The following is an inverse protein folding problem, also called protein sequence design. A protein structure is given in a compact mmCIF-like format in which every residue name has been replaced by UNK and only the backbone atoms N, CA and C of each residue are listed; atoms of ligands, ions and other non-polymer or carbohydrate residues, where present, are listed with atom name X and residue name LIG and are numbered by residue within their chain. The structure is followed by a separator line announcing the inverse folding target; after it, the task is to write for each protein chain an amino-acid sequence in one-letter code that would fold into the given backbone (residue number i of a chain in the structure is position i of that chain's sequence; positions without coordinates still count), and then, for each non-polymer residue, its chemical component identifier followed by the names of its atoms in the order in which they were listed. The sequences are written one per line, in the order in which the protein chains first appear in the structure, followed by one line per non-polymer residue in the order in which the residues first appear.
data_IF_236850805044
#
_entry.id   IF_236850805044
#
_cell.length_a   1.000
_cell.length_b   1.000
_cell.length_c   1.000
_cell.angle_alpha   90.00
_cell.angle_beta   90.00
_cell.angle_gamma   90.00
#
_symmetry.space_group_name_H-M   'P 1'
#
loop_
_entity.id
_entity.type
_entity.pdbx_description
1 polymer ?
#
# COMPACT_ATOMS: atom_id res chain seq x y z
N UNK A 1 36.80 -2.54 21.90
CA UNK A 1 35.70 -1.26 22.11
C UNK A 1 34.84 -1.26 20.70
N UNK A 2 35.34 -1.34 19.22
CA UNK A 2 34.49 -1.16 17.81
C UNK A 2 34.09 -2.80 17.55
N UNK A 3 34.57 -3.83 18.24
CA UNK A 3 33.91 -5.01 18.19
C UNK A 3 32.72 -5.53 19.02
N UNK A 4 33.21 -4.97 20.20
CA UNK A 4 31.92 -5.40 21.04
C UNK A 4 30.83 -4.43 20.37
N UNK A 5 31.09 -3.21 20.31
CA UNK A 5 29.48 -2.79 19.57
C UNK A 5 29.17 -3.10 18.30
N UNK A 6 29.94 -3.53 17.18
CA UNK A 6 29.66 -4.69 15.50
C UNK A 6 28.60 -5.62 16.62
N UNK A 7 29.42 -6.46 17.23
CA UNK A 7 28.84 -7.56 18.00
C UNK A 7 27.52 -7.50 18.58
N UNK A 8 26.95 -6.44 19.19
CA UNK A 8 26.13 -6.00 19.99
C UNK A 8 24.94 -5.51 19.23
N UNK A 9 25.48 -4.54 18.14
CA UNK A 9 24.58 -4.32 16.64
C UNK A 9 24.23 -5.38 16.12
N UNK A 10 25.11 -5.98 15.68
CA UNK A 10 24.18 -7.41 14.70
C UNK A 10 23.42 -8.67 15.40
N UNK A 11 23.59 -8.77 17.08
CA UNK A 11 23.03 -9.75 17.73
C UNK A 11 21.23 -8.40 17.76
N UNK A 12 21.41 -7.18 18.27
CA UNK A 12 20.30 -6.64 18.29
C UNK A 12 19.44 -6.46 17.14
N UNK A 13 20.18 -5.74 15.85
CA UNK A 13 19.00 -5.11 15.00
C UNK A 13 19.24 -5.39 13.51
N UNK A 14 19.96 -6.98 13.66
CA UNK A 14 19.75 -7.87 12.58
C UNK A 14 18.58 -9.35 12.75
N UNK A 15 17.86 -9.62 12.19
CA UNK A 15 16.37 -10.67 12.42
C UNK A 15 17.38 -11.31 12.62
N UNK A 16 18.04 -12.58 13.12
CA UNK A 16 18.08 -13.96 13.19
C UNK A 16 17.65 -14.13 14.18
N UNK A 17 15.88 -13.70 14.71
CA UNK A 17 15.05 -14.41 15.34
C UNK A 17 14.42 -15.18 14.74
N UNK A 18 13.64 -16.39 14.55
CA UNK A 18 12.40 -16.65 13.64
C UNK A 18 11.28 -15.86 13.76
N UNK A 19 10.34 -15.21 12.66
CA UNK A 19 9.58 -14.62 12.43
C UNK A 19 8.41 -14.63 13.83
N UNK A 20 8.12 -16.23 13.91
CA UNK A 20 7.37 -16.53 14.84
C UNK A 20 7.97 -16.08 16.58
N UNK A 21 8.50 -16.00 16.70
CA UNK A 21 9.10 -14.89 17.75
C UNK A 21 9.07 -13.35 18.13
N UNK A 22 8.84 -12.73 16.87
CA UNK A 22 8.46 -11.73 16.79
C UNK A 22 6.89 -10.99 17.61
N UNK A 23 7.21 -10.00 18.44
CA UNK A 23 6.16 -9.52 18.54
C UNK A 23 5.27 -8.33 17.46
N UNK A 24 4.29 -8.72 17.33
CA UNK A 24 3.93 -7.58 16.28
C UNK A 24 3.80 -6.01 16.36
N UNK A 25 4.39 -5.40 15.56
CA UNK A 25 4.75 -4.32 16.05
C UNK A 25 2.94 -3.33 16.42
N UNK A 26 3.10 -2.40 17.67
CA UNK A 26 1.74 -2.21 18.72
C UNK A 26 0.90 -0.99 17.65
N UNK A 27 1.83 0.23 16.84
CA UNK A 27 1.46 0.65 15.88
C UNK A 27 2.39 1.44 14.78
N UNK A 28 1.66 2.65 13.31
CA UNK A 28 2.43 2.57 12.39
C UNK A 28 3.79 3.44 12.70
N UNK A 29 4.20 4.30 14.26
CA UNK A 29 5.18 4.30 14.36
C UNK A 29 6.76 3.50 14.77
N UNK A 30 5.70 2.50 15.81
CA UNK A 30 6.74 1.03 16.44
C UNK A 30 7.05 0.31 15.24
N UNK A 31 6.24 0.35 13.86
CA UNK A 31 6.40 -0.39 12.66
C UNK A 31 7.20 0.29 11.82
N UNK A 32 7.40 1.76 11.99
CA UNK A 32 8.13 2.61 10.97
C UNK A 32 9.77 2.27 11.69
N UNK A 33 9.93 2.22 13.01
CA UNK A 33 10.82 2.93 13.80
C UNK A 33 11.96 1.27 13.68
N UNK A 34 11.30 -0.16 12.97
CA UNK A 34 11.58 -1.36 13.03
C UNK A 34 11.87 -1.81 11.89
N UNK A 35 13.05 -2.07 10.67
CA UNK A 35 13.59 -2.87 10.01
C UNK A 35 12.81 -4.12 9.33
N UNK A 36 12.71 -4.79 10.62
CA UNK A 36 11.90 -6.11 10.89
C UNK A 36 11.01 -5.76 10.11
N UNK A 37 9.54 -5.07 10.14
CA UNK A 37 8.63 -5.21 9.48
C UNK A 37 7.97 -4.46 8.13
N UNK A 38 9.31 -4.17 7.65
CA UNK A 38 9.20 -3.39 6.03
C UNK A 38 8.30 -4.40 4.77
N UNK A 39 8.70 -5.64 4.94
CA UNK A 39 8.39 -6.33 4.28
C UNK A 39 7.55 -7.63 4.37
N UNK A 40 7.04 -7.60 5.35
CA UNK A 40 5.87 -8.36 5.90
C UNK A 40 5.21 -8.30 5.27
N UNK A 41 4.05 -8.86 4.69
CA UNK A 41 2.75 -9.34 3.92
C UNK A 41 2.84 -8.45 2.77
N UNK A 42 3.98 -8.06 1.74
CA UNK A 42 4.48 -7.35 0.41
C UNK A 42 3.77 -8.56 -0.35
N UNK A 43 3.98 -10.08 -0.44
CA UNK A 43 3.73 -11.32 -1.04
C UNK A 43 2.20 -11.24 -1.29
N UNK A 44 1.37 -11.02 -0.04
CA UNK A 44 0.11 -12.14 0.56
C UNK A 44 -0.88 -9.94 -0.13
N UNK A 45 -0.56 -8.98 0.12
CA UNK A 45 -0.89 -8.21 -0.44
C UNK A 45 -0.82 -7.55 -1.54
N UNK A 46 -0.28 -7.96 -2.18
CA UNK A 46 -0.17 -8.32 -3.44
C UNK A 46 -1.07 -9.32 -4.29
N UNK A 47 -1.21 -10.79 -3.53
CA UNK A 47 -1.67 -11.34 -4.44
C UNK A 47 -2.88 -11.43 -3.95
N UNK A 48 -3.71 -10.81 -2.73
CA UNK A 48 -4.86 -10.13 -2.76
C UNK A 48 -5.01 -9.04 -3.25
N UNK A 49 -4.50 -8.15 -3.94
CA UNK A 49 -4.68 -6.85 -4.48
C UNK A 49 -5.32 -7.56 -6.03
N UNK A 50 -3.92 -8.50 -6.51
CA UNK A 50 -4.37 -9.13 -8.00
C UNK A 50 -4.86 -10.07 -7.89
N UNK A 51 -6.01 -10.75 -6.73
CA UNK A 51 -7.20 -11.35 -7.06
C UNK A 51 -8.57 -10.01 -6.96
N UNK A 52 -8.43 -9.40 -6.58
CA UNK A 52 -9.66 -7.76 -6.50
C UNK A 52 -10.04 -7.28 -7.65
N UNK A 53 -7.92 -7.07 -8.67
CA UNK A 53 -8.07 -6.53 -10.33
C UNK A 53 -8.65 -7.71 -11.39
N UNK A 54 -8.59 -8.65 -10.66
CA UNK A 54 -8.71 -9.94 -11.78
C UNK A 54 -10.27 -10.30 -11.68
N UNK A 55 -10.66 -10.14 -10.39
CA UNK A 55 -12.42 -9.87 -10.57
C UNK A 55 -12.89 -8.92 -10.71
N UNK A 56 -12.62 -7.99 -11.15
CA UNK A 56 -13.23 -5.95 -12.11
C UNK A 56 -14.04 -7.08 -13.35
N UNK A 57 -15.06 -6.23 -13.49
CA UNK A 57 -15.41 -6.55 -14.88
C UNK A 57 -14.16 -6.33 -16.24
N UNK A 58 -14.65 -6.79 -17.38
CA UNK A 58 -13.66 -6.24 -18.22
C UNK A 58 -13.48 -4.86 -18.59
N UNK A 59 -14.86 -4.37 -18.87
CA UNK A 59 -14.13 -2.63 -18.69
C UNK A 59 -14.32 -1.81 -17.81
N UNK A 60 -14.02 -1.88 -16.34
CA UNK A 60 -13.78 -1.44 -15.40
C UNK A 60 -12.15 -1.78 -15.39
N UNK A 61 -11.81 -3.00 -15.76
CA UNK A 61 -10.39 -3.28 -16.20
C UNK A 61 -9.34 -2.29 -16.69
N UNK A 62 -10.17 -1.74 -17.89
CA UNK A 62 -9.42 -1.30 -19.16
C UNK A 62 -9.24 0.31 -18.58
N UNK A 63 -9.73 0.61 -17.67
CA UNK A 63 -9.27 2.00 -17.19
C UNK A 63 -8.95 1.64 -15.84
N UNK A 64 -8.95 0.57 -14.94
CA UNK A 64 -8.71 0.29 -13.56
C UNK A 64 -6.64 0.88 -13.50
N UNK A 65 -6.96 1.52 -12.15
CA UNK A 65 -5.55 1.96 -11.67
C UNK A 65 -5.53 1.17 -10.23
N UNK A 66 -3.92 1.17 -9.66
CA UNK A 66 -4.10 1.29 -8.33
C UNK A 66 -3.81 2.28 -7.59
N UNK A 67 -4.16 2.58 -6.55
CA UNK A 67 -3.64 3.74 -5.81
C UNK A 67 -3.86 3.54 -4.40
N UNK A 68 -2.51 4.02 -3.37
CA UNK A 68 -1.95 3.55 -2.00
C UNK A 68 -2.05 4.60 -1.21
N UNK A 69 -2.67 4.59 -0.23
CA UNK A 69 -2.85 5.62 1.12
C UNK A 69 -1.33 5.89 1.21
N UNK A 70 -0.30 5.29 0.94
CA UNK A 70 1.17 5.24 1.53
C UNK A 70 2.19 4.98 0.87
N UNK A 71 3.40 5.40 0.39
CA UNK A 71 4.12 5.48 -0.65
C UNK A 71 4.71 3.88 0.22
N UNK A 72 4.78 3.38 0.84
CA UNK A 72 5.45 1.91 1.41
C UNK A 72 4.56 0.62 0.62
N UNK A 73 3.18 0.88 0.86
CA UNK A 73 2.49 -0.10 0.13
C UNK A 73 2.75 -0.03 -1.24
N UNK A 74 2.52 1.08 -1.63
CA UNK A 74 2.69 1.35 -3.89
C UNK A 74 4.45 0.43 -3.80
N UNK A 75 5.12 1.27 -3.15
CA UNK A 75 6.65 0.04 -2.73
C UNK A 75 6.27 -1.49 -3.20
N UNK A 76 5.69 -1.78 -2.57
CA UNK A 76 5.20 -3.75 -2.43
C UNK A 76 4.58 -4.00 -3.60
N UNK A 77 3.81 -3.34 -4.29
CA UNK A 77 2.84 -3.67 -5.14
C UNK A 77 3.92 -3.40 -6.66
N UNK A 78 4.01 -2.22 -6.45
CA UNK A 78 5.80 -1.62 -7.50
C UNK A 78 6.51 -3.23 -7.82
N UNK A 79 7.09 -2.97 -7.13
CA UNK A 79 8.03 -4.43 -6.94
C UNK A 79 7.52 -5.91 -7.44
N UNK A 80 6.12 -6.23 -6.94
CA UNK A 80 5.76 -7.35 -7.31
C UNK A 80 4.92 -7.28 -9.19
N UNK A 81 4.85 -5.89 -9.53
CA UNK A 81 3.90 -5.56 -10.33
C UNK A 81 3.92 -6.07 -11.42
N UNK A 82 5.40 -6.08 -12.10
CA UNK A 82 5.15 -7.07 -13.31
C UNK A 82 5.18 -8.58 -13.06
N UNK A 83 5.06 -9.28 -12.05
CA UNK A 83 5.18 -10.69 -11.76
C UNK A 83 3.52 -11.04 -11.73
N UNK A 84 2.84 -10.02 -10.99
CA UNK A 84 1.46 -10.19 -10.40
C UNK A 84 0.33 -9.91 -11.68
N UNK A 85 0.99 -9.04 -13.05
CA UNK A 85 0.16 -8.53 -13.92
C UNK A 85 -0.61 -7.67 -13.95
N UNK A 86 -0.36 -6.28 -12.49
CA UNK A 86 -1.33 -5.04 -11.94
C UNK A 86 -0.74 -4.20 -13.01
N UNK A 87 -2.07 -3.12 -12.91
CA UNK A 87 -2.09 -1.91 -13.99
C UNK A 87 -0.85 -1.08 -12.88
N UNK A 88 -0.93 0.13 -13.74
CA UNK A 88 -0.24 1.37 -13.09
C UNK A 88 -0.78 1.83 -11.57
N UNK A 89 0.58 1.84 -10.89
CA UNK A 89 0.43 2.17 -9.19
C UNK A 89 1.04 3.56 -8.77
N UNK A 90 -0.29 4.19 -7.95
CA UNK A 90 0.71 5.21 -7.77
C UNK A 90 -0.15 5.31 -6.21
N UNK A 91 1.26 6.41 -5.80
CA UNK A 91 0.70 6.75 -4.38
C UNK A 91 0.90 8.61 -4.33
N UNK A 92 0.50 9.47 -3.78
CA UNK A 92 0.59 10.94 -3.18
C UNK A 92 1.17 10.80 -2.61
N UNK A 93 1.46 10.34 -1.69
CA UNK A 93 3.02 10.11 -0.55
C UNK A 93 4.18 10.15 -0.89
N UNK A 94 4.99 11.16 -0.17
CA UNK A 94 6.85 11.21 -0.83
C UNK A 94 6.96 11.46 -1.92
N UNK A 95 7.95 10.87 -1.98
CA UNK A 95 9.03 11.15 -3.65
C UNK A 95 7.97 10.12 -4.73
N UNK A 96 6.96 9.03 -4.39
CA UNK A 96 6.09 7.84 -5.20
C UNK A 96 4.91 9.56 -5.69
N UNK A 97 5.08 10.39 -5.10
CA UNK A 97 4.26 11.21 -5.77
C UNK A 97 4.36 11.59 -6.89
N UNK A 98 5.83 12.17 -7.04
CA UNK A 98 6.06 13.16 -8.41
C UNK A 98 6.75 11.53 -9.32
N UNK A 99 6.52 10.20 -9.58
CA UNK A 99 6.23 9.37 -10.40
C UNK A 99 5.61 9.41 -11.40
N UNK A 100 4.10 10.17 -11.29
CA UNK A 100 3.58 10.42 -12.04
C UNK A 100 2.16 10.83 -11.37
N UNK A 101 0.76 11.25 -12.43
CA UNK A 101 -0.60 10.93 -12.06
C UNK A 101 -1.01 9.75 -12.86
N UNK A 102 -2.10 9.37 -11.48
CA UNK A 102 -3.51 8.61 -12.80
C UNK A 102 -3.59 9.36 -14.05
N UNK A 103 -3.89 8.84 -15.05
CA UNK A 103 -4.62 9.79 -16.40
C UNK A 103 -5.97 10.21 -16.09
N UNK A 104 -6.64 11.14 -16.55
CA UNK A 104 -7.74 11.71 -16.18
C UNK A 104 -8.73 10.31 -16.81
N UNK A 105 -8.61 9.45 -17.52
CA UNK A 105 -9.63 8.77 -18.02
C UNK A 105 -9.64 7.21 -17.03
N UNK A 106 -8.57 6.96 -16.11
CA UNK A 106 -8.82 5.98 -15.06
C UNK A 106 -9.99 6.22 -13.89
N UNK A 107 -11.18 5.61 -14.66
CA UNK A 107 -12.52 5.80 -13.71
C UNK A 107 -12.62 5.09 -12.62
N UNK A 108 -11.98 3.81 -12.68
CA UNK A 108 -11.54 2.48 -11.39
C UNK A 108 -10.48 2.86 -10.47
N UNK A 109 -10.77 2.96 -9.27
CA UNK A 109 -9.49 2.31 -8.30
C UNK A 109 -9.55 1.45 -7.42
N UNK A 110 -8.66 0.91 -7.52
CA UNK A 110 -7.92 -0.04 -6.45
C UNK A 110 -7.51 0.60 -5.30
N UNK A 111 -8.45 1.50 -4.54
CA UNK A 111 -7.23 2.06 -3.50
C UNK A 111 -7.03 1.20 -1.97
N UNK A 112 -5.90 1.05 -1.46
CA UNK A 112 -5.25 0.39 -0.98
C UNK A 112 -4.90 1.31 0.68
N UNK A 113 -5.48 0.96 1.25
CA UNK A 113 -6.16 1.78 3.00
C UNK A 113 -6.67 3.00 2.69
N UNK A 114 -6.26 4.20 3.30
CA UNK A 114 -7.35 4.77 3.72
C UNK A 114 -8.73 4.66 4.37
N UNK A 115 -9.44 6.00 4.95
CA UNK A 115 -10.79 5.63 5.12
C UNK A 115 -12.20 5.80 4.31
N UNK A 116 -13.33 4.94 4.37
CA UNK A 116 -14.60 5.01 3.68
C UNK A 116 -14.63 6.92 3.65
N UNK A 117 -14.78 7.76 4.53
CA UNK A 117 -15.43 8.69 4.47
C UNK A 117 -14.33 9.62 3.69
N UNK A 118 -12.63 9.33 3.63
CA UNK A 118 -11.78 9.91 2.73
C UNK A 118 -12.45 9.94 1.64
N UNK A 119 -12.25 8.62 0.93
CA UNK A 119 -12.54 7.98 -0.04
C UNK A 119 -14.17 8.64 -0.91
N UNK A 120 -15.25 8.97 -0.26
CA UNK A 120 -16.14 9.50 -0.36
C UNK A 120 -16.00 11.22 -0.67
N UNK A 121 -14.91 11.47 -0.06
CA UNK A 121 -14.93 13.10 -0.55
C UNK A 121 -14.66 13.09 -1.92
N UNK A 122 -14.18 11.64 -2.92
CA UNK A 122 -13.28 12.29 -3.76
C UNK A 122 -14.01 11.26 -5.24
N UNK A 123 -14.80 10.30 -4.65
CA UNK A 123 -15.18 9.28 -5.55
C UNK A 123 -16.88 9.22 -5.32
N UNK A 124 -17.73 8.76 -6.21
CA UNK A 124 -18.89 8.64 -6.31
C UNK A 124 -19.55 7.10 -5.83
N UNK A 125 -19.09 6.46 -5.91
CA UNK A 125 -19.05 5.25 -5.30
C UNK A 125 -17.81 4.21 -4.77
N UNK A 126 -18.29 4.50 -3.55
CA UNK A 126 -17.03 3.67 -2.52
C UNK A 126 -17.13 2.23 -2.04
N UNK A 127 -16.37 1.11 -2.50
CA UNK A 127 -16.99 -0.02 -1.35
C UNK A 127 -16.04 -1.04 -1.35
N UNK A 128 -15.90 -1.61 0.03
CA UNK A 128 -15.22 -2.48 0.74
C UNK A 128 -14.88 -3.46 -0.15
N UNK A 129 -13.59 -3.93 -1.13
CA UNK A 129 -13.34 -5.11 -1.54
C UNK A 129 -12.66 -6.25 -1.09
N UNK A 130 -11.80 -5.57 0.26
CA UNK A 130 -10.87 -6.83 0.74
C UNK A 130 -10.80 -6.05 2.58
N UNK A 131 -10.48 -6.67 3.78
CA UNK A 131 -10.17 -6.51 4.23
C UNK A 131 -9.00 -7.20 4.60
N UNK A 132 -7.46 -6.48 4.67
CA UNK A 132 -5.83 -6.60 4.82
C UNK A 132 -5.53 -6.89 6.33
N UNK A 133 -4.81 -8.07 6.66
CA UNK A 133 -3.55 -7.98 7.50
C UNK A 133 -2.96 -9.43 7.63
N UNK A 134 -1.60 -8.76 8.06
CA UNK A 134 -0.95 -10.10 8.66
C UNK A 134 -0.29 -10.07 9.91
N UNK A 135 0.01 -11.22 10.65
CA UNK A 135 0.48 -11.01 11.76
C UNK A 135 1.69 -9.82 12.20
N UNK A 136 2.66 -9.93 11.76
CA UNK A 136 3.68 -9.48 11.46
C UNK A 136 3.88 -7.98 10.50
N UNK A 137 2.65 -7.73 9.83
CA UNK A 137 2.33 -6.89 9.01
C UNK A 137 2.73 -5.18 9.75
N UNK A 138 3.42 -4.19 9.02
CA UNK A 138 2.87 -2.85 9.58
C UNK A 138 1.60 -2.72 9.69
N UNK A 139 0.99 -1.78 10.96
CA UNK A 139 0.37 -1.45 11.06
C UNK A 139 -0.22 0.02 9.83
N UNK A 140 -1.52 -0.08 9.31
CA UNK A 140 -1.64 0.75 8.48
C UNK A 140 -0.94 0.83 6.92
N UNK A 141 -0.39 -0.11 6.93
CA UNK A 141 0.30 -0.48 5.88
C UNK A 141 -0.01 -1.96 4.84
N UNK A 142 0.25 -3.05 6.22
CA UNK A 142 0.46 -4.50 5.66
C UNK A 142 -0.61 -5.40 6.45
N UNK A 143 -0.85 -4.37 7.81
CA UNK A 143 -2.45 -5.16 8.67
C UNK A 143 -2.83 -3.76 9.23
N UNK A 144 -4.39 -4.19 9.45
CA UNK A 144 -5.43 -3.45 9.75
C UNK A 144 -6.03 -2.32 9.05
N UNK A 145 -5.73 -2.56 7.44
CA UNK A 145 -6.25 -1.86 6.69
C UNK A 145 -7.50 -2.21 5.23
N UNK A 146 -8.11 -1.94 4.54
CA UNK A 146 -8.76 -2.28 3.84
C UNK A 146 -8.98 -1.92 2.34
N UNK A 147 -8.60 -2.50 1.37
CA UNK A 147 -8.86 -2.41 0.27
C UNK A 147 -9.87 -2.08 -0.68
N UNK A 148 -9.99 -0.79 -0.96
CA UNK A 148 -11.38 -0.50 -1.73
C UNK A 148 -11.41 -0.31 -3.42
N UNK A 149 -12.86 -0.56 -3.55
CA UNK A 149 -13.06 -0.10 -4.84
C UNK A 149 -13.76 0.89 -5.29
N UNK A 150 -13.35 1.80 -5.55
CA UNK A 150 -13.84 3.30 -5.58
C UNK A 150 -14.03 3.24 -7.58
N UNK A 151 -15.12 4.19 -7.90
CA UNK A 151 -15.79 4.58 -9.52
C UNK A 151 -16.19 5.92 -9.05
N UNK A 152 -15.79 6.48 -10.50
CA UNK A 152 -16.48 7.95 -10.51
C UNK A 152 -15.73 8.47 -9.75
N UNK A 153 -14.59 8.84 -9.70
CA UNK A 153 -13.73 10.38 -9.62
C UNK A 153 -14.54 11.73 -9.98
N UNK A 154 -14.43 12.37 -8.71
CA UNK A 154 -15.53 13.24 -8.54
C UNK A 154 -14.95 15.03 -9.56
N UNK A 155 -13.66 14.48 -9.41
CA UNK A 155 -12.97 15.51 -10.47
C UNK A 155 -11.72 15.15 -11.37
N UNK A 156 -10.96 15.29 -12.20
CA UNK A 156 -10.07 14.77 -13.05
C UNK A 156 -9.00 14.88 -12.44
N UNK A 157 -8.07 13.33 -12.65
CA UNK A 157 -6.98 13.39 -11.52
C UNK A 157 -5.68 14.66 -12.03
N UNK A 158 -5.63 15.19 -13.16
CA UNK A 158 -4.61 16.54 -13.37
C UNK A 158 -5.58 17.60 -12.04
N UNK A 159 -6.43 17.47 -11.71
CA UNK A 159 -7.19 18.36 -11.10
C UNK A 159 -6.95 17.82 -9.26
N UNK A 160 -7.24 16.66 -9.07
CA UNK A 160 -7.05 15.99 -7.61
C UNK A 160 -5.92 15.97 -7.29
N UNK A 161 -4.90 15.91 -7.92
CA UNK A 161 -3.56 15.14 -7.79
C UNK A 161 -2.48 15.76 -7.32
N UNK A 162 -2.50 17.32 -7.79
CA UNK A 162 -1.73 17.87 -7.23
C UNK A 162 -1.71 18.81 -5.32
N UNK A 163 -3.29 18.50 -4.88
CA UNK A 163 -4.02 18.75 -3.55
C UNK A 163 -3.39 17.40 -3.08
N UNK A 164 -3.22 16.63 -3.51
CA UNK A 164 -3.31 14.96 -2.83
C UNK A 164 -2.12 14.97 -2.44
N UNK A 165 -0.92 15.35 -3.18
CA UNK A 165 0.70 15.44 -3.01
C UNK A 165 1.07 15.75 -1.54
N UNK A 166 2.01 14.55 -0.64
CA UNK A 166 2.37 15.29 0.46
C UNK A 166 3.77 14.34 0.68
N UNK A 167 4.78 15.15 1.05
CA UNK A 167 6.10 14.83 1.61
C UNK A 167 6.22 13.63 2.87
#
# INVERSE_FOLDING_TARGET
MAVVSVAAFVIWATPWRPASQLAPATDFAAGLASQAYGEFGWPELTATVTSIYQELPAEQRRSAVIITERYIQASALDYYQSAAGLPAIFSPKRGFGYFGAPPDNAETVLWVGSTKADLQARFTTVVAAAKFGVRLGMPQVTRDITIWKCTGPIQPWSTMWPIMQTL
#
